data_IF_103532628205
#
_entry.id   IF_103532628205
#
_cell.length_a   1.000
_cell.length_b   1.000
_cell.length_c   1.000
_cell.angle_alpha   90.00
_cell.angle_beta   90.00
_cell.angle_gamma   90.00
#
_symmetry.space_group_name_H-M   'P 1'
#
loop_
_entity.id
_entity.type
_entity.pdbx_description
1 polymer ?
#
# COMPACT_ATOMS: atom_id res chain seq x y z
N UNK A 1 0.85 -90.48 2.53
CA UNK A 1 1.74 -90.62 1.82
C UNK A 1 0.98 -89.56 0.40
N UNK A 2 2.08 -88.73 -0.11
CA UNK A 2 1.11 -88.57 -1.38
C UNK A 2 0.74 -87.00 -1.26
N UNK A 3 0.97 -85.86 -1.27
CA UNK A 3 0.20 -84.42 -1.73
C UNK A 3 0.15 -84.20 -3.03
N UNK A 4 -1.14 -83.65 -3.35
CA UNK A 4 -0.79 -82.28 -4.44
C UNK A 4 -1.69 -81.50 -4.58
N UNK A 5 -0.90 -80.41 -4.90
CA UNK A 5 -1.61 -78.76 -5.12
C UNK A 5 -2.28 -78.81 -6.31
N UNK A 6 -3.43 -77.63 -6.03
CA UNK A 6 -4.12 -76.55 -6.77
C UNK A 6 -4.24 -75.75 -6.67
N UNK A 7 -3.69 -74.62 -6.49
CA UNK A 7 -4.28 -73.30 -6.51
C UNK A 7 -5.23 -72.59 -7.69
N UNK A 8 -6.94 -72.39 -7.64
CA UNK A 8 -7.34 -71.36 -8.16
C UNK A 8 -8.08 -70.48 -7.13
N UNK A 9 -7.21 -69.12 -8.08
CA UNK A 9 -7.20 -67.89 -7.54
C UNK A 9 -8.93 -67.24 -7.73
N UNK A 10 -9.43 -67.01 -5.80
CA UNK A 10 -10.32 -65.92 -6.78
C UNK A 10 -9.82 -64.20 -6.75
N UNK A 11 -9.94 -63.91 -7.59
CA UNK A 11 -9.97 -62.71 -8.01
C UNK A 11 -10.74 -61.99 -7.14
N UNK A 12 -9.88 -60.67 -6.34
CA UNK A 12 -10.31 -59.47 -6.16
C UNK A 12 -11.18 -58.54 -7.01
N UNK A 13 -12.42 -58.42 -7.09
CA UNK A 13 -13.35 -57.72 -8.14
C UNK A 13 -12.83 -56.25 -7.20
N UNK A 14 -12.01 -55.47 -8.06
CA UNK A 14 -10.97 -54.42 -8.14
C UNK A 14 -12.37 -53.33 -7.90
N UNK A 15 -12.78 -52.71 -6.49
CA UNK A 15 -13.72 -51.48 -6.30
C UNK A 15 -13.09 -50.57 -6.94
N UNK A 16 -13.81 -50.08 -8.33
CA UNK A 16 -13.21 -48.82 -8.79
C UNK A 16 -13.77 -47.72 -8.05
N UNK A 17 -12.64 -47.20 -7.22
CA UNK A 17 -12.66 -46.22 -6.51
C UNK A 17 -12.38 -44.88 -7.53
N UNK A 18 -13.83 -44.27 -7.70
CA UNK A 18 -13.96 -43.40 -9.29
C UNK A 18 -13.65 -42.18 -8.29
N UNK A 19 -11.98 -41.73 -8.44
CA UNK A 19 -11.39 -40.88 -7.66
C UNK A 19 -12.13 -39.66 -8.36
N UNK A 20 -12.91 -39.03 -8.01
CA UNK A 20 -13.71 -37.48 -8.58
C UNK A 20 -12.04 -36.81 -8.15
N UNK A 21 -11.81 -36.75 -9.39
CA UNK A 21 -11.07 -35.20 -9.75
C UNK A 21 -11.43 -34.13 -9.44
N UNK A 22 -11.34 -33.69 -7.84
CA UNK A 22 -11.88 -32.55 -8.05
C UNK A 22 -10.85 -30.91 -8.44
N UNK A 23 -11.71 -31.07 -10.15
CA UNK A 23 -11.27 -30.26 -10.56
C UNK A 23 -11.32 -28.98 -10.26
N UNK A 24 -10.15 -28.61 -9.33
CA UNK A 24 -10.21 -27.41 -9.03
C UNK A 24 -10.46 -25.68 -9.86
N UNK A 25 -11.98 -25.37 -9.81
CA UNK A 25 -12.44 -24.20 -10.98
C UNK A 25 -11.28 -23.36 -10.17
N UNK A 26 -10.14 -22.80 -10.72
CA UNK A 26 -9.50 -22.07 -10.62
C UNK A 26 -10.07 -20.54 -11.03
N UNK A 27 -10.96 -20.13 -10.52
CA UNK A 27 -11.38 -19.12 -10.62
C UNK A 27 -10.14 -17.88 -10.83
N UNK A 28 -10.28 -16.64 -11.93
CA UNK A 28 -9.26 -16.32 -12.18
C UNK A 28 -9.18 -15.17 -10.65
N UNK A 29 -7.61 -14.74 -10.21
CA UNK A 29 -7.76 -14.01 -8.93
C UNK A 29 -8.92 -12.37 -9.55
N UNK A 30 -9.75 -12.42 -8.24
CA UNK A 30 -10.66 -11.13 -8.69
C UNK A 30 -9.77 -9.88 -8.64
N UNK A 31 -9.42 -9.40 -10.14
CA UNK A 31 -9.10 -7.94 -10.32
C UNK A 31 -10.21 -7.10 -9.71
N UNK A 32 -9.55 -6.20 -9.03
CA UNK A 32 -10.12 -5.02 -8.45
C UNK A 32 -9.68 -4.22 -9.33
N UNK A 33 -10.91 -3.46 -9.81
CA UNK A 33 -10.94 -2.34 -11.20
C UNK A 33 -10.28 -1.32 -10.32
N UNK A 34 -9.26 -0.78 -10.75
CA UNK A 34 -8.54 0.59 -10.90
C UNK A 34 -8.93 1.42 -9.50
N UNK A 35 -10.62 1.83 -9.68
CA UNK A 35 -11.65 2.49 -9.46
C UNK A 35 -11.81 2.16 -7.79
N UNK A 36 -12.02 0.73 -7.73
CA UNK A 36 -12.57 0.41 -6.36
C UNK A 36 -11.30 0.11 -5.60
N UNK A 37 -10.27 -0.51 -6.33
CA UNK A 37 -8.43 -0.30 -5.34
C UNK A 37 -8.43 0.88 -4.79
N UNK A 38 -8.48 2.05 -5.86
CA UNK A 38 -8.61 3.33 -4.99
C UNK A 38 -9.40 3.91 -4.14
N UNK A 39 -10.52 3.42 -4.34
CA UNK A 39 -11.89 3.78 -3.02
C UNK A 39 -11.25 3.02 -2.23
N UNK A 40 -11.09 1.53 -2.22
CA UNK A 40 -10.57 0.36 -0.85
C UNK A 40 -9.13 1.48 -0.29
N UNK A 41 -8.50 1.47 -0.53
CA UNK A 41 -7.27 2.10 -0.47
C UNK A 41 -7.28 3.42 0.46
N UNK A 42 -8.51 4.25 -0.12
CA UNK A 42 -8.65 5.66 0.26
C UNK A 42 -9.29 5.64 1.68
N UNK A 43 -10.58 4.29 2.29
CA UNK A 43 -10.92 3.49 3.15
C UNK A 43 -9.65 3.37 3.92
N UNK A 44 -9.05 2.14 3.70
CA UNK A 44 -7.60 1.83 4.75
C UNK A 44 -6.69 3.00 4.99
N UNK A 45 -6.46 3.73 4.38
CA UNK A 45 -5.91 4.67 4.74
C UNK A 45 -6.33 6.31 5.35
N UNK A 46 -7.70 6.14 5.75
CA UNK A 46 -8.54 7.11 6.60
C UNK A 46 -8.14 6.07 7.73
N UNK A 47 -8.03 4.85 8.19
CA UNK A 47 -8.96 4.18 9.23
C UNK A 47 -7.68 3.83 9.66
N UNK A 48 -6.46 3.12 9.38
CA UNK A 48 -5.11 3.23 9.61
C UNK A 48 -4.19 3.79 9.19
N UNK A 49 -3.56 4.48 10.56
CA UNK A 49 -3.27 5.88 10.65
C UNK A 49 -1.54 5.17 10.58
N UNK A 50 -1.05 4.16 9.74
CA UNK A 50 0.06 3.16 10.14
C UNK A 50 1.16 4.31 8.87
N UNK A 51 1.82 4.79 9.26
CA UNK A 51 3.08 6.11 8.91
C UNK A 51 3.28 5.91 6.80
N UNK A 52 2.82 6.71 5.99
CA UNK A 52 2.34 6.28 4.50
C UNK A 52 3.97 6.23 4.28
N UNK A 53 5.10 7.07 4.39
CA UNK A 53 6.58 7.08 3.98
C UNK A 53 7.05 5.74 4.41
N UNK A 54 6.76 5.27 3.47
CA UNK A 54 7.52 3.37 3.98
C UNK A 54 8.68 3.08 4.60
N UNK A 55 9.84 4.18 4.85
CA UNK A 55 11.10 4.07 5.33
C UNK A 55 11.76 5.04 6.12
N UNK A 56 12.07 5.06 7.27
CA UNK A 56 12.56 6.11 7.69
C UNK A 56 14.08 6.50 7.12
N UNK A 57 14.72 5.47 6.48
CA UNK A 57 16.16 5.78 6.25
C UNK A 57 15.97 6.79 4.63
N UNK A 58 14.88 6.85 3.76
CA UNK A 58 15.09 7.84 2.99
C UNK A 58 14.55 9.28 3.26
N UNK A 59 13.52 9.09 4.40
CA UNK A 59 13.28 10.24 4.93
C UNK A 59 14.83 11.22 5.93
N UNK A 60 15.70 10.22 6.18
CA UNK A 60 17.06 11.00 6.95
C UNK A 60 17.74 11.08 5.82
N UNK A 61 17.85 10.73 5.01
CA UNK A 61 18.69 10.77 3.53
C UNK A 61 18.38 12.31 3.09
N UNK A 62 16.85 12.85 2.87
CA UNK A 62 16.05 13.36 2.67
C UNK A 62 16.58 14.70 3.73
N UNK A 63 16.58 14.74 5.08
CA UNK A 63 16.82 15.51 5.76
C UNK A 63 18.45 16.19 6.04
N UNK A 64 19.14 15.34 6.16
CA UNK A 64 20.64 15.32 5.87
C UNK A 64 20.80 16.44 4.13
N UNK A 65 19.99 15.98 3.01
CA UNK A 65 20.54 16.79 1.85
C UNK A 65 19.70 18.19 2.26
N UNK A 66 19.01 18.58 2.81
CA UNK A 66 18.17 19.69 2.68
C UNK A 66 19.44 20.77 3.99
N UNK A 67 19.86 19.95 5.14
CA UNK A 67 20.42 20.60 5.94
C UNK A 67 22.06 21.15 5.57
N UNK A 68 22.59 20.23 4.66
CA UNK A 68 23.62 20.05 3.41
C UNK A 68 23.60 21.89 2.42
N UNK A 69 22.21 21.92 2.61
CA UNK A 69 22.16 22.42 1.24
C UNK A 69 21.41 23.96 1.90
N UNK A 70 20.89 23.83 2.85
CA UNK A 70 20.22 25.40 3.52
C UNK A 70 21.20 25.74 4.84
N UNK A 71 21.81 24.87 4.98
CA UNK A 71 22.13 25.30 6.98
C UNK A 71 23.48 25.50 6.67
N UNK A 72 24.22 24.47 5.94
CA UNK A 72 25.87 24.80 4.94
C UNK A 72 26.75 24.20 6.40
N UNK A 73 26.54 23.13 6.99
CA UNK A 73 26.81 22.58 8.27
C UNK A 73 26.64 21.23 7.90
N UNK A 74 27.98 20.37 7.23
CA UNK A 74 27.83 19.16 7.07
C UNK A 74 28.25 18.16 7.81
N UNK A 75 28.11 18.30 9.37
CA UNK A 75 28.46 17.21 10.30
C UNK A 75 26.98 17.50 11.24
N UNK A 76 26.26 18.20 11.11
CA UNK A 76 25.04 18.02 11.93
C UNK A 76 24.05 16.55 11.92
N UNK A 77 24.46 16.18 12.58
CA UNK A 77 23.46 15.02 13.70
C UNK A 77 22.37 15.18 14.31
N UNK A 78 20.94 14.42 13.71
CA UNK A 78 19.82 15.01 14.28
C UNK A 78 19.78 13.45 14.72
N UNK A 79 18.63 13.61 16.53
CA UNK A 79 18.29 12.84 17.34
C UNK A 79 17.36 11.74 16.36
N UNK A 80 17.05 10.35 16.68
CA UNK A 80 16.39 9.82 16.16
C UNK A 80 14.77 9.86 16.81
N UNK A 81 14.61 10.73 17.27
CA UNK A 81 13.41 11.07 17.95
C UNK A 81 12.85 11.89 17.52
N UNK A 82 13.96 13.08 17.17
CA UNK A 82 13.71 14.36 16.11
C UNK A 82 13.40 13.76 15.07
N UNK A 83 13.50 12.84 14.30
CA UNK A 83 13.83 13.13 12.99
C UNK A 83 12.32 12.09 12.87
N UNK A 84 11.88 11.41 13.63
CA UNK A 84 10.35 10.61 14.30
C UNK A 84 9.79 11.85 14.15
N UNK A 85 9.49 12.81 14.95
CA UNK A 85 8.96 13.94 14.85
C UNK A 85 8.62 14.42 13.69
N UNK A 86 9.68 15.14 12.81
CA UNK A 86 9.81 15.63 11.94
C UNK A 86 8.82 14.99 10.65
N UNK A 87 8.76 13.50 10.44
CA UNK A 87 7.98 12.87 9.85
C UNK A 87 6.72 12.54 9.53
N UNK A 88 6.17 12.98 11.06
CA UNK A 88 5.02 12.75 11.80
C UNK A 88 4.65 13.83 11.51
N UNK A 89 4.97 15.25 12.02
CA UNK A 89 4.28 16.38 11.11
C UNK A 89 4.44 16.73 9.78
N UNK A 90 5.32 15.96 8.99
CA UNK A 90 5.52 15.82 7.40
C UNK A 90 4.50 15.48 6.82
N UNK A 91 4.21 14.34 7.59
CA UNK A 91 3.00 13.65 7.08
C UNK A 91 1.49 14.00 7.28
N UNK A 92 1.19 14.58 8.50
CA UNK A 92 0.19 15.68 8.78
C UNK A 92 0.29 16.32 8.11
N UNK A 93 0.99 17.47 7.55
CA UNK A 93 0.93 18.82 6.77
C UNK A 93 0.14 18.68 5.78
N UNK A 94 1.29 17.21 4.82
CA UNK A 94 0.94 16.93 3.99
C UNK A 94 -0.78 16.70 3.18
N UNK A 95 -1.01 15.65 4.57
CA UNK A 95 -2.19 15.41 4.30
C UNK A 95 -3.11 16.04 4.68
N UNK A 96 -3.09 17.15 5.42
CA UNK A 96 -3.81 18.44 5.30
C UNK A 96 -4.00 19.40 4.41
N UNK A 97 -2.55 19.38 3.71
CA UNK A 97 -2.33 20.35 2.50
C UNK A 97 -3.26 19.15 1.27
N UNK A 98 -3.24 18.17 0.98
CA UNK A 98 -4.08 17.17 0.41
C UNK A 98 -5.61 17.03 0.25
N UNK A 99 -5.85 17.31 1.75
CA UNK A 99 -7.39 17.46 2.04
C UNK A 99 -7.91 18.64 1.24
N UNK A 100 -7.55 20.07 1.96
CA UNK A 100 -7.58 20.96 1.13
C UNK A 100 -7.36 21.34 -0.77
N UNK A 101 -6.79 20.58 -1.07
CA UNK A 101 -6.32 20.88 -2.42
C UNK A 101 -7.13 20.01 -3.47
N UNK A 102 -7.63 18.70 -2.33
CA UNK A 102 -8.87 17.91 -2.97
C UNK A 102 -10.41 18.97 -2.79
N UNK A 103 -9.97 19.79 -1.88
CA UNK A 103 -11.48 20.49 -1.98
C UNK A 103 -11.64 21.99 -2.88
N UNK A 104 -10.57 22.18 -2.92
CA UNK A 104 -10.37 23.20 -4.63
C UNK A 104 -10.66 22.49 -5.86
N UNK A 105 -10.04 21.20 -6.01
CA UNK A 105 -10.44 20.33 -7.02
C UNK A 105 -11.94 20.40 -7.13
N UNK A 106 -12.90 19.71 -6.01
CA UNK A 106 -14.40 19.30 -6.12
C UNK A 106 -14.87 20.82 -6.35
N UNK A 107 -14.54 21.56 -5.69
CA UNK A 107 -14.81 23.60 -6.27
C UNK A 107 -14.87 23.87 -7.74
N UNK A 108 -13.39 22.99 -8.52
CA UNK A 108 -13.51 23.53 -9.70
C UNK A 108 -13.86 22.74 -10.69
N UNK A 109 -15.20 21.86 -9.69
CA UNK A 109 -15.69 20.71 -11.06
C UNK A 109 -14.40 19.47 -11.72
N UNK A 110 -13.57 19.29 -11.12
CA UNK A 110 -12.45 18.70 -11.83
C UNK A 110 -12.17 17.14 -11.17
N UNK A 111 -12.31 16.48 -11.70
CA UNK A 111 -12.59 14.77 -11.61
C UNK A 111 -10.93 14.59 -11.30
N UNK A 112 -9.50 14.98 -11.25
CA UNK A 112 -8.51 14.91 -11.38
C UNK A 112 -7.72 16.02 -10.44
N UNK A 113 -6.85 15.10 -9.67
CA UNK A 113 -5.85 16.51 -8.48
C UNK A 113 -4.80 16.40 -10.01
N UNK A 114 -4.47 18.05 -10.44
CA UNK A 114 -3.87 18.62 -11.21
C UNK A 114 -2.93 19.55 -9.99
N UNK A 115 -1.64 19.85 -10.75
CA UNK A 115 -0.43 20.90 -10.07
C UNK A 115 -1.54 22.36 -10.07
N UNK A 116 -2.77 22.94 -10.79
CA UNK A 116 -3.16 24.04 -10.31
C UNK A 116 -3.96 24.34 -9.06
N UNK A 117 -4.80 23.14 -8.56
CA UNK A 117 -5.04 23.28 -7.00
C UNK A 117 -4.47 23.45 -6.14
N UNK A 118 -2.69 22.35 -6.19
CA UNK A 118 -2.06 23.00 -5.37
C UNK A 118 -1.29 24.54 -5.54
N UNK A 119 -1.41 25.60 -6.69
CA UNK A 119 -1.15 26.29 -6.72
C UNK A 119 -2.23 27.20 -5.94
N UNK A 120 -3.10 27.21 -6.31
CA UNK A 120 -4.01 27.83 -5.41
C UNK A 120 -4.20 27.55 -4.01
N UNK A 121 -4.04 26.10 -3.21
CA UNK A 121 -3.63 26.46 -2.00
C UNK A 121 -2.53 27.49 -1.24
N UNK A 122 -1.33 27.09 -1.91
CA UNK A 122 -0.26 27.47 -1.90
C UNK A 122 -0.18 29.19 -2.11
N UNK A 123 -1.19 30.30 -3.31
CA UNK A 123 -1.57 31.60 -3.34
C UNK A 123 -2.14 31.63 -2.25
N UNK A 124 -3.58 31.01 -1.35
CA UNK A 124 -4.49 31.30 -0.46
C UNK A 124 -3.43 31.41 0.93
N UNK A 125 -2.92 30.28 1.24
CA UNK A 125 -1.81 30.39 1.90
C UNK A 125 -0.58 31.17 2.46
N UNK A 126 -0.26 31.76 1.35
CA UNK A 126 0.41 33.19 1.44
C UNK A 126 -0.40 34.47 1.65
N UNK A 127 -1.30 34.55 1.25
CA UNK A 127 -2.66 35.10 1.25
C UNK A 127 -3.05 35.32 2.90
N UNK A 128 -3.24 34.50 3.79
CA UNK A 128 -3.44 34.25 4.76
C UNK A 128 -2.49 34.30 5.90
N UNK A 129 -1.35 33.92 5.77
CA UNK A 129 -0.47 33.70 6.73
C UNK A 129 0.89 34.61 6.25
N UNK A 130 0.70 35.51 5.14
CA UNK A 130 1.91 36.76 4.56
C UNK A 130 2.02 37.72 5.17
#
# INVERSE_FOLDING_TARGET
MANFNSTEKIRPRKLRHKVVKKSRVVFPPFSMRGRTFAVRRLRDLRKNSSALVREIASFVALINHITEKKLKKPYLQFEPEAIAAFRQDAEAFLSNYFKAANLCRIHAGSRILGVEQFRMVNIIGRLMFG
#
